data_IF_764376682900
#
_entry.id   IF_764376682900
#
_cell.length_a   1.000
_cell.length_b   1.000
_cell.length_c   1.000
_cell.angle_alpha   90.00
_cell.angle_beta   90.00
_cell.angle_gamma   90.00
#
_symmetry.space_group_name_H-M   'P 1'
#
loop_
_entity.id
_entity.type
_entity.pdbx_description
1 polymer ?
#
# COMPACT_ATOMS: atom_id res chain seq x y z
N UNK A 1 20.39 -34.55 -38.86
CA UNK A 1 20.35 -36.01 -38.27
C UNK A 1 20.99 -35.51 -36.72
N UNK A 2 20.32 -34.97 -35.84
CA UNK A 2 20.71 -34.68 -35.04
C UNK A 2 19.47 -34.50 -33.98
N UNK A 3 17.99 -34.95 -34.24
CA UNK A 3 16.83 -34.95 -33.26
C UNK A 3 16.32 -35.67 -32.45
N UNK A 4 16.92 -36.70 -33.16
CA UNK A 4 17.16 -38.01 -32.15
C UNK A 4 17.43 -38.62 -31.02
N UNK A 5 18.72 -37.68 -30.71
CA UNK A 5 19.27 -38.16 -29.58
C UNK A 5 19.19 -37.58 -27.83
N UNK A 6 17.69 -36.62 -28.08
CA UNK A 6 17.32 -35.95 -26.85
C UNK A 6 16.02 -36.90 -26.00
N UNK A 7 15.03 -37.89 -26.86
CA UNK A 7 14.46 -38.37 -26.40
C UNK A 7 14.48 -39.43 -25.63
N UNK A 8 15.65 -40.47 -25.95
CA UNK A 8 16.28 -41.56 -24.83
C UNK A 8 17.34 -41.75 -24.15
N UNK A 9 17.44 -40.26 -23.53
CA UNK A 9 18.14 -40.38 -22.34
C UNK A 9 17.60 -40.56 -21.05
N UNK A 10 18.60 -41.31 -19.88
CA UNK A 10 17.58 -41.87 -18.53
C UNK A 10 17.57 -40.46 -18.02
N UNK A 11 16.07 -40.48 -17.25
CA UNK A 11 15.00 -39.30 -16.56
C UNK A 11 16.50 -38.46 -15.80
N UNK A 12 17.17 -39.55 -15.24
CA UNK A 12 18.36 -38.64 -14.70
C UNK A 12 19.15 -37.61 -15.22
N UNK A 13 19.43 -37.84 -16.38
CA UNK A 13 20.17 -36.87 -17.15
C UNK A 13 19.07 -35.33 -17.56
N UNK A 14 17.78 -35.72 -17.68
CA UNK A 14 17.12 -34.63 -17.55
C UNK A 14 16.85 -33.94 -16.27
N UNK A 15 16.66 -34.52 -15.34
CA UNK A 15 17.16 -33.91 -13.95
C UNK A 15 18.44 -33.34 -13.77
N UNK A 16 19.58 -33.76 -14.48
CA UNK A 16 20.69 -33.18 -14.33
C UNK A 16 20.74 -32.47 -14.97
N UNK A 17 20.10 -31.82 -16.35
CA UNK A 17 20.08 -31.03 -17.21
C UNK A 17 19.09 -29.53 -16.12
N UNK A 18 18.20 -29.62 -15.78
CA UNK A 18 17.22 -28.81 -14.65
C UNK A 18 18.12 -28.74 -13.31
N UNK A 19 18.32 -29.01 -13.05
CA UNK A 19 19.45 -28.87 -11.69
C UNK A 19 20.65 -28.26 -12.08
N UNK A 20 21.48 -28.32 -13.03
CA UNK A 20 21.96 -27.92 -13.70
C UNK A 20 22.77 -26.65 -14.22
N UNK A 21 21.01 -26.42 -14.85
CA UNK A 21 20.82 -25.09 -15.88
C UNK A 21 19.37 -24.16 -15.15
N UNK A 22 18.47 -24.64 -14.88
CA UNK A 22 17.26 -23.76 -14.27
C UNK A 22 17.79 -23.69 -13.01
N UNK A 23 18.41 -24.67 -11.83
CA UNK A 23 18.27 -24.02 -10.62
C UNK A 23 19.28 -22.70 -10.73
N UNK A 24 20.53 -22.52 -11.18
CA UNK A 24 22.01 -21.51 -11.11
C UNK A 24 20.91 -20.85 -11.63
N UNK A 25 20.09 -20.36 -12.78
CA UNK A 25 19.52 -19.00 -13.67
C UNK A 25 18.63 -18.77 -12.59
N UNK A 26 17.72 -19.42 -12.12
CA UNK A 26 16.34 -19.06 -10.69
C UNK A 26 17.54 -18.47 -9.77
N UNK A 27 18.40 -19.21 -9.27
CA UNK A 27 19.25 -18.40 -7.70
C UNK A 27 19.79 -17.10 -8.17
N UNK A 28 19.83 -16.96 -9.76
CA UNK A 28 20.93 -16.16 -9.94
C UNK A 28 19.73 -14.99 -10.32
N UNK A 29 19.18 -15.26 -11.11
CA UNK A 29 17.82 -14.20 -11.03
C UNK A 29 17.52 -13.84 -9.57
N UNK A 30 17.09 -14.52 -8.81
CA UNK A 30 16.16 -14.53 -7.28
C UNK A 30 17.47 -13.51 -6.50
N UNK A 31 18.57 -13.66 -6.71
CA UNK A 31 19.57 -12.64 -6.07
C UNK A 31 19.62 -11.75 -6.48
N UNK A 32 19.28 -11.61 -7.53
CA UNK A 32 19.58 -10.37 -8.89
C UNK A 32 18.55 -9.63 -8.14
N UNK A 33 17.31 -9.70 -8.44
CA UNK A 33 16.24 -9.51 -7.96
C UNK A 33 15.73 -9.00 -6.45
N UNK A 34 17.13 -9.52 -5.33
CA UNK A 34 16.73 -9.52 -3.89
C UNK A 34 17.83 -8.14 -4.11
N UNK A 35 18.85 -8.00 -4.61
CA UNK A 35 19.74 -7.18 -4.50
C UNK A 35 19.03 -6.08 -5.62
N UNK A 36 18.39 -6.05 -6.56
CA UNK A 36 17.96 -4.71 -7.07
C UNK A 36 16.45 -5.34 -7.45
N UNK A 37 15.82 -5.04 -6.26
CA UNK A 37 14.12 -4.57 -6.60
C UNK A 37 12.80 -3.90 -7.19
N UNK A 38 13.92 -3.39 -8.23
CA UNK A 38 13.54 -2.72 -8.96
C UNK A 38 14.84 -2.49 -9.72
N UNK A 39 14.98 -2.82 -11.15
CA UNK A 39 15.74 -3.53 -12.33
C UNK A 39 16.26 -2.12 -13.17
N UNK A 40 16.74 -1.04 -12.26
CA UNK A 40 16.94 0.50 -12.43
C UNK A 40 18.27 0.41 -13.39
N UNK A 41 18.22 0.49 -14.86
CA UNK A 41 19.56 0.83 -15.54
C UNK A 41 19.83 2.16 -14.44
N UNK A 42 21.64 2.07 -14.82
CA UNK A 42 21.88 3.44 -14.23
C UNK A 42 22.11 4.90 -14.51
N UNK A 43 21.63 5.58 -13.69
CA UNK A 43 21.51 7.31 -13.83
C UNK A 43 22.29 7.63 -14.99
N UNK A 44 21.74 7.97 -16.43
CA UNK A 44 22.36 8.48 -17.67
C UNK A 44 21.89 10.01 -17.36
N UNK A 45 22.47 11.04 -17.57
CA UNK A 45 22.12 12.44 -17.50
C UNK A 45 21.24 12.46 -17.86
N UNK A 46 20.31 13.32 -17.19
CA UNK A 46 19.15 13.79 -17.77
C UNK A 46 19.28 15.35 -18.22
N UNK A 47 19.17 15.29 -19.84
CA UNK A 47 18.89 16.70 -20.53
C UNK A 47 17.81 17.35 -20.05
N UNK A 48 17.62 18.73 -20.13
CA UNK A 48 16.70 19.72 -19.18
C UNK A 48 15.53 19.20 -19.78
N UNK A 49 14.52 18.40 -19.95
CA UNK A 49 13.44 17.95 -20.41
C UNK A 49 12.39 19.28 -19.96
N UNK A 50 11.28 19.66 -21.27
CA UNK A 50 10.19 20.38 -20.99
C UNK A 50 9.29 19.87 -19.86
N UNK A 51 8.47 20.88 -18.92
CA UNK A 51 8.11 20.92 -18.01
C UNK A 51 6.24 19.46 -18.19
N UNK A 52 6.50 19.91 -19.28
CA UNK A 52 4.70 18.74 -20.40
C UNK A 52 5.83 17.26 -20.45
N UNK A 53 6.32 17.07 -20.90
CA UNK A 53 7.49 15.98 -21.00
C UNK A 53 7.90 15.36 -19.81
N UNK A 54 9.01 16.24 -18.69
CA UNK A 54 8.91 15.41 -17.69
C UNK A 54 7.42 14.97 -16.73
N UNK A 55 6.38 16.15 -17.04
CA UNK A 55 5.29 15.42 -15.84
C UNK A 55 4.66 14.16 -17.07
N UNK A 56 4.71 13.52 -18.02
CA UNK A 56 4.19 12.62 -18.53
C UNK A 56 4.86 11.33 -18.77
N UNK A 57 6.05 11.50 -18.45
CA UNK A 57 7.23 10.63 -18.42
C UNK A 57 7.20 10.30 -16.63
N UNK A 58 6.98 11.06 -16.16
CA UNK A 58 7.01 10.80 -14.42
C UNK A 58 5.22 9.92 -14.15
N UNK A 59 4.54 10.53 -14.89
CA UNK A 59 3.05 9.69 -14.85
C UNK A 59 2.93 8.43 -15.47
N UNK A 60 4.17 8.19 -16.76
CA UNK A 60 4.07 6.87 -16.97
C UNK A 60 5.01 6.16 -16.43
N UNK A 61 5.67 5.99 -15.77
CA UNK A 61 7.06 5.61 -14.61
C UNK A 61 5.84 5.24 -13.08
N UNK A 62 5.40 6.42 -12.45
CA UNK A 62 4.60 6.63 -11.42
C UNK A 62 3.16 6.64 -11.77
N UNK A 63 2.27 5.69 -12.39
CA UNK A 63 1.23 5.17 -12.64
C UNK A 63 1.16 4.14 -13.47
N UNK A 64 0.45 3.33 -13.28
CA UNK A 64 0.44 1.71 -14.00
C UNK A 64 -0.50 2.38 -14.76
N UNK A 65 -0.42 2.88 -16.09
CA UNK A 65 -1.14 3.01 -17.40
C UNK A 65 -0.63 2.31 -18.54
N UNK A 66 -1.41 1.34 -19.21
CA UNK A 66 -2.64 0.87 -18.93
C UNK A 66 -2.54 -0.12 -18.05
N UNK A 67 -3.54 0.41 -16.76
CA UNK A 67 -4.00 -1.07 -15.99
C UNK A 67 -4.60 -2.31 -16.21
N UNK A 68 -3.23 -3.39 -16.09
CA UNK A 68 -4.04 -4.22 -16.19
C UNK A 68 -4.37 -5.32 -14.89
N UNK A 69 -6.05 -5.32 -14.89
CA UNK A 69 -6.71 -5.98 -13.80
C UNK A 69 -5.93 -7.17 -13.59
N UNK A 70 -5.59 -8.08 -14.43
CA UNK A 70 -5.24 -9.28 -14.45
C UNK A 70 -4.52 -10.11 -13.44
N UNK A 71 -3.31 -8.65 -12.37
CA UNK A 71 -2.47 -9.22 -11.31
C UNK A 71 -3.17 -8.82 -10.01
N UNK A 72 -4.67 -8.13 -9.85
CA UNK A 72 -5.46 -8.31 -8.94
C UNK A 72 -6.64 -9.80 -9.20
N UNK A 73 -7.06 -9.76 -10.44
CA UNK A 73 -8.09 -10.98 -10.71
C UNK A 73 -6.91 -12.50 -10.20
N UNK A 74 -5.41 -12.26 -10.28
CA UNK A 74 -5.05 -13.40 -9.66
C UNK A 74 -4.97 -14.07 -8.55
N UNK A 75 -4.41 -12.45 -7.94
CA UNK A 75 -4.49 -12.61 -6.17
C UNK A 75 -5.40 -13.26 -5.57
N UNK A 76 -6.87 -12.81 -6.37
CA UNK A 76 -8.63 -12.70 -6.04
C UNK A 76 -8.72 -14.16 -6.09
N UNK A 77 -8.49 -15.04 -7.53
CA UNK A 77 -8.69 -15.95 -7.52
C UNK A 77 -8.10 -17.32 -6.85
N UNK A 78 -7.18 -16.70 -5.40
CA UNK A 78 -6.14 -17.74 -4.37
C UNK A 78 -7.15 -17.25 -3.30
N UNK A 79 -8.46 -16.76 -2.98
CA UNK A 79 -9.18 -16.42 -2.04
C UNK A 79 -10.27 -17.56 -2.29
N UNK A 80 -11.23 -18.13 -1.25
CA UNK A 80 -12.55 -18.81 -1.05
C UNK A 80 -13.17 -17.75 -1.37
N UNK A 81 -14.45 -17.15 -2.04
CA UNK A 81 -15.71 -16.62 -1.85
C UNK A 81 -16.70 -16.56 -0.68
N UNK A 82 -17.22 -15.80 0.02
CA UNK A 82 -18.01 -15.78 1.13
C UNK A 82 -19.02 -14.21 0.60
N UNK A 83 -20.13 -14.94 -0.45
CA UNK A 83 -21.00 -13.68 -0.53
C UNK A 83 -21.95 -12.96 0.32
N UNK A 84 -22.21 -13.44 1.51
CA UNK A 84 -22.51 -13.41 2.61
C UNK A 84 -21.71 -12.42 3.56
N UNK A 85 -20.29 -12.25 3.40
CA UNK A 85 -19.43 -11.65 4.26
C UNK A 85 -19.26 -10.04 3.53
N UNK A 86 -19.49 -9.20 4.27
CA UNK A 86 -19.45 -7.53 4.07
C UNK A 86 -18.35 -7.38 5.19
N UNK A 87 -17.42 -6.33 5.12
CA UNK A 87 -16.50 -5.62 5.36
C UNK A 87 -16.92 -4.28 5.14
N UNK A 88 -16.80 -3.79 6.25
CA UNK A 88 -17.30 -2.18 6.40
C UNK A 88 -15.54 -1.77 7.22
N UNK A 89 -15.20 -0.52 7.14
CA UNK A 89 -13.72 0.21 7.42
C UNK A 89 -14.30 1.61 8.64
N UNK A 90 -14.17 0.99 10.00
CA UNK A 90 -14.02 2.02 10.98
C UNK A 90 -12.92 2.61 11.27
N UNK A 91 -12.74 3.88 11.77
CA UNK A 91 -11.66 4.41 12.33
C UNK A 91 -11.35 3.89 13.53
N UNK A 92 -9.82 3.19 13.32
CA UNK A 92 -9.36 2.89 14.64
C UNK A 92 -9.01 3.90 15.62
N UNK A 93 -8.10 3.40 16.45
CA UNK A 93 -8.06 4.31 17.79
C UNK A 93 -7.32 5.38 18.29
N UNK A 94 -5.92 5.21 16.92
CA UNK A 94 -5.32 5.99 16.41
C UNK A 94 -5.87 7.10 15.03
N UNK A 95 -5.68 8.50 15.63
CA UNK A 95 -5.54 9.61 14.65
C UNK A 95 -4.31 9.64 13.53
N UNK A 96 -5.00 8.88 12.76
CA UNK A 96 -4.66 8.57 11.14
C UNK A 96 -4.75 8.67 10.38
N UNK A 97 -4.88 10.62 9.16
CA UNK A 97 -5.39 10.29 8.19
C UNK A 97 -4.97 8.98 7.35
N UNK A 98 -5.94 9.03 5.85
CA UNK A 98 -5.71 8.45 4.66
C UNK A 98 -5.21 7.53 4.17
N UNK A 99 -3.96 7.38 5.03
CA UNK A 99 -2.82 6.28 4.50
C UNK A 99 -2.90 4.74 4.61
N UNK A 100 -3.71 4.76 5.98
CA UNK A 100 -3.58 3.34 6.67
C UNK A 100 -5.25 2.72 6.10
N UNK A 101 -5.64 3.26 4.69
CA UNK A 101 -6.51 2.62 4.19
C UNK A 101 -6.68 1.60 3.37
N UNK A 102 -5.24 1.57 2.78
CA UNK A 102 -4.42 0.60 1.95
C UNK A 102 -4.12 -0.91 1.77
N UNK A 103 -4.79 -0.78 3.44
CA UNK A 103 -4.77 -2.68 3.83
C UNK A 103 -5.92 -3.24 3.51
N UNK A 104 -6.48 -2.21 3.81
CA UNK A 104 -8.35 -2.57 3.80
C UNK A 104 -8.64 -3.69 2.82
N UNK A 105 -8.67 -3.22 1.23
CA UNK A 105 -8.47 -4.02 0.23
C UNK A 105 -7.96 -4.87 0.18
N UNK A 106 -6.69 -5.35 0.90
CA UNK A 106 -6.15 -6.21 1.11
C UNK A 106 -6.45 -7.84 1.57
N UNK A 107 -6.85 -6.97 3.08
CA UNK A 107 -7.67 -8.28 4.39
C UNK A 107 -8.89 -8.49 3.75
N UNK A 108 -9.88 -7.51 2.85
CA UNK A 108 -11.03 -7.63 2.62
C UNK A 108 -10.96 -9.01 0.90
N UNK A 109 -9.89 -8.60 0.41
CA UNK A 109 -9.20 -9.96 -0.78
C UNK A 109 -9.09 -11.22 -0.47
N UNK A 110 -8.45 -11.34 0.68
CA UNK A 110 -8.26 -12.58 1.50
C UNK A 110 -9.14 -12.82 2.14
N UNK A 111 -9.95 -12.42 2.87
CA UNK A 111 -11.47 -13.06 3.81
C UNK A 111 -12.40 -13.47 2.50
N UNK A 112 -12.23 -12.47 0.92
CA UNK A 112 -12.91 -13.15 0.19
C UNK A 112 -14.09 -12.50 0.29
N UNK A 113 -14.20 -11.35 0.94
CA UNK A 113 -15.39 -10.28 1.66
C UNK A 113 -15.98 -9.56 0.64
N UNK A 114 -17.17 -9.17 0.78
CA UNK A 114 -17.40 -7.75 0.11
C UNK A 114 -17.21 -6.40 0.79
N UNK A 115 -17.80 -5.25 0.06
CA UNK A 115 -16.92 -3.98 0.90
C UNK A 115 -17.97 -3.30 0.90
N UNK A 116 -18.24 -2.68 2.19
CA UNK A 116 -19.02 -0.97 1.93
C UNK A 116 -17.91 0.34 1.32
N UNK A 117 -18.38 0.63 0.36
CA UNK A 117 -17.26 2.03 0.53
C UNK A 117 -16.80 2.63 1.51
N UNK A 118 -15.47 2.92 1.85
CA UNK A 118 -14.98 3.65 2.82
C UNK A 118 -15.39 4.96 3.05
N UNK A 119 -15.36 6.02 3.53
CA UNK A 119 -15.41 6.97 3.64
C UNK A 119 -14.73 7.23 4.97
N UNK A 120 -14.23 8.50 4.61
CA UNK A 120 -13.08 9.45 5.77
C UNK A 120 -13.48 10.51 7.01
N UNK A 121 -13.47 10.31 8.06
CA UNK A 121 -13.86 11.24 9.03
C UNK A 121 -13.01 12.93 8.83
N UNK A 122 -13.44 13.48 8.47
CA UNK A 122 -13.16 15.16 8.10
C UNK A 122 -12.40 15.05 9.42
N UNK A 123 -11.40 16.06 9.36
CA UNK A 123 -10.45 16.32 10.58
C UNK A 123 -11.08 16.76 11.73
N UNK A 124 -10.47 16.37 13.09
CA UNK A 124 -11.00 16.48 13.88
C UNK A 124 -11.78 15.36 14.66
N UNK A 125 -12.59 14.60 14.45
CA UNK A 125 -13.14 13.88 14.33
C UNK A 125 -12.97 12.76 15.12
N UNK A 126 -11.51 12.31 16.42
CA UNK A 126 -11.42 11.37 16.85
C UNK A 126 -12.27 10.79 17.36
N UNK A 127 -11.93 9.90 17.82
CA UNK A 127 -13.18 8.27 18.44
C UNK A 127 -14.50 8.97 19.01
N UNK A 128 -15.11 10.02 18.87
CA UNK A 128 -16.35 10.50 19.87
C UNK A 128 -17.48 10.64 19.26
N UNK A 129 -17.30 9.69 17.67
CA UNK A 129 -18.24 9.63 16.92
C UNK A 129 -18.75 8.87 16.27
N UNK A 130 -19.12 7.89 17.23
CA UNK A 130 -19.49 6.15 17.26
C UNK A 130 -21.40 6.28 16.31
N UNK A 131 -21.27 7.06 15.01
CA UNK A 131 -23.04 7.62 14.66
C UNK A 131 -22.34 7.93 13.00
N UNK A 132 -22.63 7.36 12.69
CA UNK A 132 -23.31 7.49 10.83
C UNK A 132 -23.71 9.01 10.56
N UNK A 133 -23.41 9.75 11.76
CA UNK A 133 -23.94 11.55 11.72
C UNK A 133 -23.07 12.42 11.62
N UNK A 134 -21.59 11.54 11.41
CA UNK A 134 -20.61 13.07 10.95
C UNK A 134 -20.27 13.02 10.16
N UNK A 135 -20.40 14.17 8.87
CA UNK A 135 -20.50 14.37 7.41
C UNK A 135 -18.75 14.08 7.13
N UNK A 136 -18.32 12.44 6.79
CA UNK A 136 -17.42 11.72 6.98
C UNK A 136 -17.57 12.60 5.02
N UNK A 137 -15.72 12.46 4.93
CA UNK A 137 -15.16 13.04 3.65
C UNK A 137 -15.48 11.51 2.97
N UNK A 138 -16.04 11.52 1.50
CA UNK A 138 -16.53 10.56 0.52
C UNK A 138 -15.21 9.82 0.18
N UNK A 139 -15.24 9.31 -0.49
CA UNK A 139 -14.12 8.24 -1.00
C UNK A 139 -13.48 8.96 -2.26
N UNK A 140 -13.98 9.63 -2.97
CA UNK A 140 -13.75 10.54 -3.98
C UNK A 140 -12.37 11.82 -3.75
N UNK A 141 -12.59 11.96 -2.13
CA UNK A 141 -11.70 12.83 -1.67
C UNK A 141 -10.57 12.36 -2.19
N UNK A 142 -10.01 11.38 -1.42
CA UNK A 142 -8.59 10.99 -1.34
C UNK A 142 -8.28 9.60 -3.29
N UNK A 143 -9.22 9.36 -3.36
CA UNK A 143 -9.20 8.12 -3.92
C UNK A 143 -9.93 8.66 -5.75
N UNK A 144 -9.65 7.99 -7.06
CA UNK A 144 -10.22 8.15 -8.16
C UNK A 144 -11.68 6.88 -8.01
N UNK A 145 -12.32 7.76 -7.06
CA UNK A 145 -13.66 6.18 -7.79
C UNK A 145 -14.01 5.65 -8.36
N UNK A 146 -13.99 6.54 -9.51
CA UNK A 146 -14.46 6.05 -10.67
C UNK A 146 -13.39 4.74 -11.66
N UNK A 147 -12.17 5.01 -10.99
CA UNK A 147 -11.49 3.85 -11.58
C UNK A 147 -11.08 2.83 -10.69
N UNK A 148 -11.48 3.24 -9.60
CA UNK A 148 -11.12 2.17 -8.36
C UNK A 148 -12.85 1.08 -8.68
N UNK A 149 -14.01 1.67 -8.53
CA UNK A 149 -14.73 0.48 -9.01
C UNK A 149 -14.51 -0.14 -10.35
N UNK A 150 -14.51 0.79 -10.88
CA UNK A 150 -14.12 0.25 -12.70
C UNK A 150 -13.21 -1.08 -12.30
N UNK A 151 -11.88 -0.49 -11.96
CA UNK A 151 -11.05 -1.64 -12.05
C UNK A 151 -11.22 -2.63 -10.98
N UNK A 152 -11.72 -2.78 -9.92
CA UNK A 152 -12.75 -3.84 -9.03
C UNK A 152 -13.24 -4.58 -9.47
N UNK A 153 -14.61 -4.30 -9.79
CA UNK A 153 -15.25 -4.71 -10.97
C UNK A 153 -14.62 -5.67 -12.07
N UNK A 154 -14.07 -5.51 -13.02
CA UNK A 154 -13.13 -5.89 -14.52
C UNK A 154 -12.72 -6.84 -12.87
N UNK A 155 -11.87 -6.59 -11.92
CA UNK A 155 -10.84 -7.76 -11.46
C UNK A 155 -11.12 -8.65 -10.64
N UNK A 156 -12.45 -8.56 -9.82
CA UNK A 156 -13.52 -9.22 -8.96
C UNK A 156 -14.83 -9.08 -9.14
N UNK A 157 -15.06 -9.24 -10.25
CA UNK A 157 -16.45 -9.66 -10.68
C UNK A 157 -17.78 -9.99 -9.33
N UNK A 158 -17.04 -10.70 -8.68
CA UNK A 158 -17.65 -11.75 -7.41
C UNK A 158 -18.13 -10.72 -5.89
N UNK A 159 -16.65 -9.94 -5.80
CA UNK A 159 -16.73 -8.96 -4.48
C UNK A 159 -17.95 -7.64 -5.03
N UNK A 160 -18.82 -7.88 -4.39
CA UNK A 160 -19.60 -6.77 -4.04
C UNK A 160 -19.27 -5.31 -3.63
N UNK A 161 -19.54 -4.20 -3.84
CA UNK A 161 -18.99 -2.80 -3.64
C UNK A 161 -20.42 -1.91 -3.05
N UNK A 162 -20.67 -1.81 -1.98
CA UNK A 162 -22.14 -1.18 -2.07
C UNK A 162 -21.96 0.25 -0.96
N UNK A 163 -22.57 0.95 -1.73
CA UNK A 163 -22.65 2.47 -1.81
C UNK A 163 -23.89 3.46 -0.93
N UNK A 164 -23.98 2.45 0.72
CA UNK A 164 -25.44 3.30 1.26
C UNK A 164 -25.32 4.57 0.88
N UNK A 165 -26.54 5.01 0.22
CA UNK A 165 -27.26 6.25 0.66
C UNK A 165 -27.53 6.67 2.10
N UNK A 166 -27.13 8.09 2.30
CA UNK A 166 -27.53 8.47 3.66
C UNK A 166 -28.96 7.77 4.60
N UNK A 167 -30.00 7.37 3.37
CA UNK A 167 -31.43 6.86 4.03
C UNK A 167 -31.72 5.59 3.84
N UNK A 168 -30.34 4.92 3.48
CA UNK A 168 -30.57 3.83 3.21
C UNK A 168 -29.73 2.57 4.09
N UNK A 169 -29.99 2.56 4.95
CA UNK A 169 -29.61 1.37 6.46
C UNK A 169 -29.08 -0.04 5.80
N UNK A 170 -27.39 0.01 5.84
CA UNK A 170 -27.04 -1.63 5.43
C UNK A 170 -27.72 -2.35 6.89
N UNK A 171 -27.50 -3.72 6.71
CA UNK A 171 -27.72 -4.96 7.83
C UNK A 171 -26.97 -4.13 8.84
N UNK A 172 -27.22 -4.04 10.15
CA UNK A 172 -26.63 -4.28 11.16
C UNK A 172 -25.24 -5.10 11.43
N UNK A 173 -23.98 -3.82 11.78
CA UNK A 173 -22.73 -4.78 12.06
C UNK A 173 -22.77 -6.04 13.00
N UNK A 174 -22.36 -7.25 12.80
CA UNK A 174 -22.05 -7.42 13.92
C UNK A 174 -21.22 -7.06 15.72
N UNK A 175 -21.33 -7.27 16.75
CA UNK A 175 -21.23 -6.42 17.65
C UNK A 175 -19.85 -6.28 18.04
N UNK A 176 -19.49 -5.07 17.84
CA UNK A 176 -18.08 -4.94 18.01
C UNK A 176 -16.92 -4.49 17.02
N UNK A 177 -15.55 -4.16 17.14
CA UNK A 177 -15.16 -4.20 15.63
C UNK A 177 -13.81 -5.48 16.03
N UNK A 178 -13.62 -6.08 14.42
CA UNK A 178 -13.01 -6.37 14.15
C UNK A 178 -11.55 -6.17 13.57
N UNK A 179 -10.40 -6.41 14.57
CA UNK A 179 -8.75 -6.11 14.67
C UNK A 179 -8.28 -6.97 14.09
N UNK A 180 -7.97 -6.85 12.18
CA UNK A 180 -7.31 -7.63 11.60
C UNK A 180 -5.97 -8.36 12.19
N UNK A 181 -5.54 -9.42 12.41
CA UNK A 181 -4.22 -10.25 12.60
C UNK A 181 -3.04 -9.30 11.62
N UNK A 182 -2.11 -9.05 12.08
CA UNK A 182 -0.66 -8.70 11.01
C UNK A 182 -0.92 -9.58 10.48
N UNK A 183 -0.18 -8.87 8.88
CA UNK A 183 0.36 -9.74 7.27
C UNK A 183 1.71 -9.49 7.26
N UNK A 184 2.08 -9.05 8.24
CA UNK A 184 3.77 -8.55 7.98
C UNK A 184 4.68 -9.88 8.59
N UNK A 185 4.82 -10.85 7.25
CA UNK A 185 5.73 -11.70 7.35
C UNK A 185 7.18 -11.46 7.67
N UNK A 186 7.45 -10.35 7.35
CA UNK A 186 9.20 -10.03 7.57
C UNK A 186 9.16 -9.51 8.93
N UNK A 187 8.24 -9.18 9.83
CA UNK A 187 7.97 -8.58 10.97
C UNK A 187 8.15 -10.53 12.02
N UNK A 188 7.21 -11.71 11.48
CA UNK A 188 7.08 -12.07 12.25
C UNK A 188 6.47 -13.57 11.30
N UNK A 189 7.17 -14.58 11.06
CA UNK A 189 6.80 -15.38 10.03
C UNK A 189 5.17 -16.26 10.24
N UNK A 190 4.87 -16.29 11.75
CA UNK A 190 3.55 -16.91 11.87
C UNK A 190 2.51 -15.65 10.99
N UNK A 191 2.72 -14.35 10.71
CA UNK A 191 1.77 -13.38 10.25
C UNK A 191 1.78 -13.99 8.87
N UNK A 192 0.96 -14.83 8.40
CA UNK A 192 0.51 -15.86 7.46
C UNK A 192 -0.85 -15.39 6.59
N UNK A 193 -1.26 -15.55 5.59
CA UNK A 193 -2.79 -16.04 5.05
C UNK A 193 -3.52 -16.44 5.85
N UNK A 194 -3.29 -17.74 6.08
CA UNK A 194 -3.65 -18.73 7.37
C UNK A 194 -4.34 -18.05 8.44
N UNK A 195 -3.09 -18.08 9.33
CA UNK A 195 -3.12 -17.37 10.23
C UNK A 195 -4.38 -15.91 10.79
N UNK A 196 -4.38 -15.23 9.28
CA UNK A 196 -5.50 -14.05 9.40
C UNK A 196 -6.73 -14.74 9.55
N UNK A 197 -6.93 -15.39 8.32
CA UNK A 197 -8.01 -16.20 8.22
C UNK A 197 -8.53 -17.12 9.18
N UNK A 198 -7.92 -18.10 10.16
CA UNK A 198 -7.97 -18.69 11.08
C UNK A 198 -8.80 -17.57 12.58
N UNK A 199 -7.77 -16.73 12.57
CA UNK A 199 -8.48 -15.31 14.04
C UNK A 199 -9.63 -14.66 13.15
N UNK A 200 -9.94 -14.36 11.88
CA UNK A 200 -11.15 -14.11 11.54
C UNK A 200 -12.56 -15.11 11.44
N UNK A 201 -12.17 -16.50 11.65
CA UNK A 201 -13.17 -16.99 11.76
C UNK A 201 -13.27 -17.39 13.41
N UNK A 202 -12.09 -17.63 14.41
CA UNK A 202 -12.85 -17.70 15.20
C UNK A 202 -13.48 -16.30 15.79
N UNK A 203 -13.27 -14.98 15.38
CA UNK A 203 -13.80 -14.06 15.93
C UNK A 203 -14.94 -13.95 15.33
N UNK A 204 -15.59 -14.33 14.43
CA UNK A 204 -16.57 -14.29 13.98
C UNK A 204 -17.82 -15.60 14.71
N UNK A 205 -16.85 -16.87 14.63
CA UNK A 205 -17.61 -18.22 15.67
C UNK A 205 -18.29 -17.10 17.10
N UNK A 206 -16.90 -16.30 17.82
CA UNK A 206 -17.21 -16.17 18.91
C UNK A 206 -18.59 -14.82 19.18
N UNK A 207 -19.51 -14.54 17.92
CA UNK A 207 -20.67 -13.55 17.97
C UNK A 207 -21.52 -14.54 18.01
N UNK A 208 -23.04 -13.95 19.12
CA UNK A 208 -23.72 -15.62 19.04
C UNK A 208 -24.83 -15.11 18.11
N UNK A 209 -24.40 -13.50 17.32
CA UNK A 209 -25.82 -12.82 16.57
C UNK A 209 -24.84 -13.25 14.70
N UNK A 210 -23.67 -14.20 14.48
CA UNK A 210 -23.56 -14.82 13.52
C UNK A 210 -23.93 -16.19 12.79
N UNK A 211 -24.67 -15.89 11.61
CA UNK A 211 -24.71 -16.57 11.06
C UNK A 211 -24.41 -17.27 9.67
N UNK A 212 -23.57 -18.03 9.22
CA UNK A 212 -22.84 -18.12 7.93
C UNK A 212 -23.38 -18.44 6.86
N UNK A 213 -24.73 -18.74 6.48
CA UNK A 213 -25.85 -18.61 5.65
C UNK A 213 -26.29 -16.84 5.18
N UNK A 214 -26.19 -16.57 6.67
CA UNK A 214 -26.71 -14.49 6.22
C UNK A 214 -25.41 -13.94 5.98
N UNK A 215 -26.08 -12.47 5.57
CA UNK A 215 -25.06 -11.39 5.41
C UNK A 215 -24.81 -11.02 6.47
N UNK A 216 -23.56 -11.35 6.71
CA UNK A 216 -22.85 -10.71 7.79
C UNK A 216 -22.07 -9.74 7.73
N UNK A 217 -22.86 -8.24 8.41
CA UNK A 217 -21.55 -7.24 8.21
C UNK A 217 -20.87 -7.25 9.15
N UNK A 218 -19.56 -6.79 8.77
CA UNK A 218 -18.38 -6.45 10.34
C UNK A 218 -17.81 -5.00 10.00
N UNK A 219 -17.78 -4.73 11.28
CA UNK A 219 -16.62 -3.50 11.37
C UNK A 219 -15.40 -3.45 11.62
N UNK A 220 -14.54 -3.22 10.50
CA UNK A 220 -12.80 -3.79 10.39
C UNK A 220 -12.53 -2.34 10.95
N UNK A 221 -11.57 -2.94 12.13
CA UNK A 221 -10.47 -1.76 12.66
C UNK A 221 -9.43 -1.51 11.50
N UNK A 222 -9.63 -0.08 10.82
CA UNK A 222 -8.26 0.52 10.30
C UNK A 222 -6.72 -0.14 10.71
N UNK A 223 -6.15 -0.51 10.41
CA UNK A 223 -4.62 -0.87 10.47
C UNK A 223 -4.02 -0.37 9.89
N UNK A 224 -2.36 0.13 10.88
CA UNK A 224 -1.36 1.19 9.66
C UNK A 224 -0.04 -0.16 9.08
N UNK A 225 -0.44 -0.25 7.70
CA UNK A 225 0.72 -1.06 7.11
C UNK A 225 1.04 -2.16 7.39
N UNK A 226 -0.25 -2.61 8.39
CA UNK A 226 -0.14 -4.26 8.10
C UNK A 226 0.01 -5.48 7.42
N UNK A 227 -0.18 -5.47 6.11
CA UNK A 227 0.07 -6.20 5.22
C UNK A 227 1.32 -5.96 4.66
N UNK A 228 2.37 -7.08 4.49
CA UNK A 228 3.65 -6.91 3.92
C UNK A 228 3.14 -7.20 2.26
N UNK A 229 2.88 -5.97 1.75
CA UNK A 229 3.21 -6.22 0.45
C UNK A 229 4.17 -6.45 -0.71
N UNK A 230 5.47 -6.35 0.51
CA UNK A 230 7.01 -6.68 -0.61
C UNK A 230 7.04 -8.33 -1.32
N UNK A 231 6.11 -8.95 -0.82
CA UNK A 231 6.12 -10.03 -1.51
C UNK A 231 5.30 -10.31 -2.32
N UNK A 232 4.27 -9.10 -2.94
CA UNK A 232 3.18 -9.56 -3.84
C UNK A 232 4.07 -8.95 -5.32
N UNK A 233 3.38 -9.38 -6.64
CA UNK A 233 4.00 -8.96 -7.33
C UNK A 233 3.94 -7.46 -8.11
N UNK A 234 4.92 -7.02 -8.60
CA UNK A 234 5.26 -5.58 -8.57
C UNK A 234 3.79 -4.33 -9.23
N UNK A 235 3.35 -5.21 -10.19
CA UNK A 235 1.78 -4.50 -11.21
C UNK A 235 1.05 -4.23 -9.66
N UNK A 236 0.95 -5.58 -8.44
CA UNK A 236 0.08 -5.68 -7.64
C UNK A 236 0.18 -4.30 -6.33
N UNK A 237 1.03 -4.54 -6.27
CA UNK A 237 2.01 -3.11 -5.53
C UNK A 237 1.56 -1.88 -5.52
N UNK A 238 1.97 -1.81 -6.77
CA UNK A 238 1.32 -0.02 -7.30
C UNK A 238 -0.06 -0.03 -7.84
N UNK A 239 -0.76 -1.00 -7.89
CA UNK A 239 -2.28 -0.94 -8.06
C UNK A 239 -2.73 0.51 -7.22
N UNK A 240 -2.69 0.37 -6.02
CA UNK A 240 -2.90 0.76 -4.87
C UNK A 240 -3.10 2.80 -5.20
N UNK A 241 -1.52 2.57 -5.28
CA UNK A 241 -0.78 4.16 -6.09
C UNK A 241 -1.29 4.50 -7.16
N UNK A 242 -1.71 3.44 -7.63
CA UNK A 242 -3.02 4.48 -9.25
C UNK A 242 -4.32 4.95 -8.94
N UNK A 243 -5.23 4.23 -7.68
CA UNK A 243 -6.12 4.97 -7.26
C UNK A 243 -5.92 6.02 -6.42
N UNK A 244 -5.21 6.56 -6.37
CA UNK A 244 -5.34 8.17 -6.30
C UNK A 244 -5.74 9.39 -7.41
N UNK A 245 -6.34 10.15 -6.87
CA UNK A 245 -7.11 11.19 -7.51
C UNK A 245 -5.98 12.01 -8.78
N UNK A 246 -6.46 11.82 -10.23
CA UNK A 246 -5.70 12.58 -11.06
C UNK A 246 -4.78 13.50 -10.77
N UNK A 247 -6.01 14.84 -10.62
CA UNK A 247 -5.73 15.88 -10.11
C UNK A 247 -4.90 16.38 -9.29
N UNK A 248 -4.70 15.40 -8.13
CA UNK A 248 -3.74 15.27 -7.01
C UNK A 248 -2.38 14.88 -7.65
N UNK A 249 -2.63 14.05 -8.55
CA UNK A 249 -1.35 13.40 -9.06
C UNK A 249 -0.59 14.10 -9.78
N UNK A 250 -1.24 14.90 -10.62
CA UNK A 250 -0.80 15.93 -11.56
C UNK A 250 -0.02 17.04 -10.74
N UNK A 251 -1.15 17.18 -10.07
CA UNK A 251 -0.91 19.02 -9.22
C UNK A 251 0.55 18.42 -8.38
N UNK A 252 1.02 17.21 -7.69
CA UNK A 252 1.74 16.75 -7.13
C UNK A 252 2.72 16.98 -7.86
N UNK A 253 2.85 16.15 -9.33
CA UNK A 253 4.23 15.85 -10.53
C UNK A 253 4.59 17.34 -10.84
N UNK A 254 3.39 18.07 -10.76
CA UNK A 254 3.85 19.51 -11.20
C UNK A 254 4.67 21.09 -10.49
N UNK A 255 4.56 20.16 -9.25
CA UNK A 255 4.66 20.95 -7.91
C UNK A 255 6.55 20.60 -7.58
N UNK A 256 6.48 19.09 -7.81
CA UNK A 256 7.76 18.50 -7.61
C UNK A 256 8.90 19.18 -9.00
N UNK A 257 8.12 19.24 -10.02
CA UNK A 257 8.87 19.70 -11.52
C UNK A 257 9.31 20.94 -11.04
N UNK A 258 8.75 21.72 -10.94
CA UNK A 258 8.53 23.10 -10.59
C UNK A 258 10.13 23.82 -9.42
N UNK A 259 10.33 22.47 -8.43
CA UNK A 259 11.29 22.54 -7.42
C UNK A 259 12.33 21.61 -7.94
N UNK A 260 12.47 20.66 -8.28
CA UNK A 260 13.60 19.56 -8.25
C UNK A 260 13.80 19.05 -9.64
N UNK A 261 13.03 19.41 -10.96
CA UNK A 261 13.08 18.79 -12.37
C UNK A 261 14.14 18.32 -12.79
N UNK A 262 15.82 19.25 -12.39
CA UNK A 262 17.17 19.16 -12.67
C UNK A 262 17.73 17.70 -12.21
N UNK A 263 16.67 17.61 -10.64
CA UNK A 263 17.66 16.55 -9.42
C UNK A 263 17.01 15.05 -10.08
N UNK A 264 15.65 14.88 -10.61
CA UNK A 264 14.86 13.86 -11.13
C UNK A 264 15.20 13.55 -12.35
N UNK A 265 15.09 11.73 -12.35
CA UNK A 265 14.83 11.54 -13.69
C UNK A 265 13.69 10.95 -13.81
N UNK A 266 12.99 11.70 -14.55
CA UNK A 266 11.17 11.37 -14.05
C UNK A 266 10.89 9.86 -15.10
N UNK A 267 12.05 8.74 -15.61
CA UNK A 267 11.71 7.53 -15.71
C UNK A 267 12.19 6.94 -15.04
N UNK A 268 12.49 6.98 -13.36
CA UNK A 268 13.02 6.72 -12.70
C UNK A 268 12.29 6.16 -11.60
N UNK A 269 11.82 4.77 -11.69
CA UNK A 269 10.94 4.56 -10.82
C UNK A 269 11.08 4.70 -9.05
N UNK A 270 12.37 4.94 -8.41
CA UNK A 270 12.80 5.04 -7.48
C UNK A 270 14.39 6.13 -7.52
N UNK A 271 13.46 7.50 -7.78
CA UNK A 271 14.40 8.74 -7.86
C UNK A 271 15.72 8.33 -6.89
N UNK A 272 16.88 7.90 -6.97
CA UNK A 272 17.95 8.01 -6.41
C UNK A 272 18.52 9.24 -6.17
N UNK A 273 19.40 9.59 -4.90
CA UNK A 273 20.21 10.52 -3.83
C UNK A 273 18.76 11.91 -4.27
N UNK A 274 17.29 12.04 -4.51
CA UNK A 274 16.57 13.19 -4.76
C UNK A 274 15.59 13.89 -3.95
N UNK A 275 14.87 13.15 -2.96
CA UNK A 275 15.00 13.79 -1.97
C UNK A 275 15.21 12.94 -0.74
N UNK A 276 14.67 12.92 0.62
CA UNK A 276 14.22 12.58 1.76
C UNK A 276 12.97 13.06 2.17
N UNK A 277 12.26 11.81 2.55
CA UNK A 277 10.76 12.26 2.98
C UNK A 277 11.31 11.85 4.63
N UNK A 278 10.79 12.92 5.50
CA UNK A 278 10.41 13.25 6.64
C UNK A 278 9.44 12.96 7.72
N UNK A 279 8.84 12.61 8.58
CA UNK A 279 7.70 12.84 9.51
C UNK A 279 8.40 13.29 10.94
N UNK A 280 8.08 13.99 11.37
CA UNK A 280 8.30 14.03 12.72
C UNK A 280 6.88 13.86 13.59
N UNK A 281 6.27 13.63 14.68
CA UNK A 281 6.15 13.42 16.06
C UNK A 281 6.57 13.52 17.17
N UNK A 282 6.59 14.76 17.96
CA UNK A 282 7.35 14.97 19.51
C UNK A 282 5.79 15.06 20.19
N UNK A 283 4.69 14.73 20.28
CA UNK A 283 3.33 14.72 20.72
C UNK A 283 3.44 13.87 22.39
N UNK A 284 3.90 12.28 21.65
CA UNK A 284 4.10 11.60 22.54
C UNK A 284 5.38 11.35 23.11
N UNK A 285 6.19 12.27 23.07
CA UNK A 285 7.91 12.34 23.32
C UNK A 285 7.95 11.33 24.92
N UNK A 286 8.07 9.82 25.40
CA UNK A 286 7.74 9.54 26.13
C UNK A 286 9.14 9.76 26.84
N UNK A 287 9.31 10.42 28.22
CA UNK A 287 10.68 10.48 28.92
C UNK A 287 11.33 9.30 28.77
N UNK A 288 11.09 8.04 28.18
CA UNK A 288 11.51 7.01 28.79
C UNK A 288 12.49 6.37 27.13
N UNK A 289 11.80 6.75 26.40
CA UNK A 289 12.17 6.64 24.79
C UNK A 289 13.70 7.89 23.49
N UNK A 290 14.78 8.01 24.17
CA UNK A 290 15.49 9.01 23.90
C UNK A 290 15.10 9.02 22.12
N UNK A 291 15.12 8.19 21.45
CA UNK A 291 14.03 8.98 19.90
C UNK A 291 13.38 9.87 19.86
N UNK A 292 12.58 9.84 20.59
CA UNK A 292 11.13 10.58 20.39
C UNK A 292 11.11 11.73 20.57
N UNK A 293 12.03 12.12 21.23
CA UNK A 293 12.11 14.19 20.90
C UNK A 293 12.89 14.92 19.51
N UNK A 294 12.37 16.16 19.76
CA UNK A 294 12.93 16.63 18.65
C UNK A 294 14.18 16.88 18.31
N UNK A 295 15.44 16.73 18.82
CA UNK A 295 16.47 16.92 18.68
C UNK A 295 16.72 15.71 18.27
N UNK A 296 16.20 14.45 18.87
CA UNK A 296 16.73 12.83 18.24
C UNK A 296 16.06 12.64 16.78
N UNK A 297 14.71 13.24 17.05
CA UNK A 297 14.24 12.81 15.49
C UNK A 297 14.96 14.02 14.40
N UNK A 298 15.37 15.34 14.94
CA UNK A 298 16.00 16.10 14.01
C UNK A 298 17.61 15.63 13.32
N UNK A 299 18.06 15.20 14.60
CA UNK A 299 19.50 14.93 13.94
C UNK A 299 19.76 13.45 13.13
N UNK A 300 18.70 12.48 13.43
CA UNK A 300 18.17 11.34 12.83
C UNK A 300 18.06 11.89 11.38
N UNK A 301 17.18 12.57 11.02
CA UNK A 301 16.98 12.67 9.80
C UNK A 301 18.06 13.33 9.08
N UNK A 302 18.88 14.66 9.64
CA UNK A 302 19.81 15.13 8.80
C UNK A 302 20.87 14.24 8.79
N UNK A 303 21.52 13.83 9.48
CA UNK A 303 22.71 12.36 9.68
C UNK A 303 21.98 11.36 8.41
N UNK A 304 20.65 10.90 8.07
CA UNK A 304 20.43 10.02 7.07
C UNK A 304 20.35 10.54 6.16
N UNK A 305 20.34 11.83 5.64
CA UNK A 305 20.82 13.01 4.69
C UNK A 305 21.77 13.38 4.10
N UNK A 306 22.70 13.49 5.23
CA UNK A 306 23.88 13.73 4.92
C UNK A 306 24.59 12.25 4.51
N UNK A 307 24.57 11.09 5.25
CA UNK A 307 24.94 9.82 4.75
C UNK A 307 25.00 9.47 3.64
N UNK A 308 23.76 10.14 2.97
CA UNK A 308 23.14 9.58 1.65
C UNK A 308 23.27 10.89 0.33
N UNK A 309 23.56 12.10 1.19
CA UNK A 309 24.10 12.95 -0.38
C UNK A 309 23.06 13.87 -0.74
N UNK A 310 21.86 13.76 0.57
CA UNK A 310 20.52 14.07 -0.46
C UNK A 310 20.59 15.21 0.44
N UNK A 311 20.17 16.64 -0.71
CA UNK A 311 20.03 17.88 -0.32
C UNK A 311 19.09 18.31 -0.20
N UNK A 312 17.64 17.94 -0.52
CA UNK A 312 16.58 17.82 -0.24
C UNK A 312 15.65 17.58 0.95
N UNK A 313 14.91 17.66 1.79
CA UNK A 313 13.84 17.06 3.18
C UNK A 313 12.63 17.86 2.69
N UNK A 314 11.76 16.98 2.15
CA UNK A 314 10.22 17.02 2.89
C UNK A 314 10.12 16.70 4.04
N UNK A 315 9.90 17.36 4.65
CA UNK A 315 9.36 17.31 6.19
C UNK A 315 7.81 17.58 6.40
N UNK A 316 7.04 17.06 7.06
CA UNK A 316 5.71 17.00 7.68
C UNK A 316 5.91 16.63 9.26
N UNK A 317 5.36 17.88 10.21
CA UNK A 317 5.14 17.66 11.54
C UNK A 317 3.63 18.10 12.00
N UNK A 318 3.11 17.81 12.86
CA UNK A 318 1.93 18.30 13.30
C UNK A 318 2.15 19.92 14.31
N UNK A 319 3.28 19.68 14.72
CA UNK A 319 3.68 21.05 15.53
C UNK A 319 4.45 21.99 14.05
N UNK A 320 3.87 23.08 14.24
CA UNK A 320 4.51 24.31 13.00
C UNK A 320 6.04 24.92 13.41
N UNK A 321 5.68 24.91 14.92
CA UNK A 321 7.26 25.29 15.89
C UNK A 321 8.17 24.94 15.03
N UNK A 322 7.92 23.69 15.57
CA UNK A 322 9.45 22.52 15.21
C UNK A 322 9.44 22.32 13.55
N UNK A 323 8.76 22.52 12.83
CA UNK A 323 9.16 22.46 11.42
C UNK A 323 9.76 23.58 11.14
N UNK A 324 9.44 25.10 11.55
CA UNK A 324 10.34 25.96 11.79
C UNK A 324 11.88 25.64 12.32
N UNK A 325 12.24 25.24 13.23
CA UNK A 325 13.16 24.72 13.96
C UNK A 325 14.06 24.50 13.17
N UNK A 326 13.50 22.78 12.30
CA UNK A 326 14.20 22.21 11.63
C UNK A 326 14.47 22.47 10.86
N UNK A 327 13.94 23.32 9.70
CA UNK A 327 14.15 24.22 8.85
C UNK A 327 15.90 25.14 9.43
N UNK A 328 15.44 25.65 10.08
CA UNK A 328 17.06 26.25 10.44
C UNK A 328 18.15 25.22 10.76
N UNK A 329 18.20 24.09 11.61
CA UNK A 329 19.04 22.88 12.17
C UNK A 329 19.69 22.44 10.29
N UNK A 330 18.07 22.35 9.66
CA UNK A 330 18.30 21.84 8.11
C UNK A 330 19.49 22.77 7.33
N UNK A 331 19.54 23.57 7.41
CA UNK A 331 20.15 24.98 6.55
C UNK A 331 21.67 25.41 6.63
N UNK A 332 22.07 24.55 8.13
CA UNK A 332 23.58 24.75 8.91
C UNK A 332 24.46 23.00 7.79
#
# INVERSE_FOLDING_TARGET
MHVQSFVNRPPASHAALVVVTLLPLYLASYRYRLWHPYGGTGSTAVDALSSATFVADWLDVHVIQPFHPSAIAAYCNRSEWHPNLVFTLVDGAEDGMAENVLDFPFYTTEAGASIVLPSFAAHGAGRAGGGITQENMPFRMLFDETWFLSSMTQARPQMAIYKPEQDHKMADALPGTYLPKSRKVDMDLRNTKKAFLEHLDVWLKEKPEFEPDQLTLVNVERTPWQVDTRNLPQEFRRAPGCGRNAAARSYGCARVNSQIHDALNPTSTIPRNAFYGAYMDTRNALASESYSNFSAQTDAHLEQAILHNIKLIYIASKNTTELALFRVAAAN
#
